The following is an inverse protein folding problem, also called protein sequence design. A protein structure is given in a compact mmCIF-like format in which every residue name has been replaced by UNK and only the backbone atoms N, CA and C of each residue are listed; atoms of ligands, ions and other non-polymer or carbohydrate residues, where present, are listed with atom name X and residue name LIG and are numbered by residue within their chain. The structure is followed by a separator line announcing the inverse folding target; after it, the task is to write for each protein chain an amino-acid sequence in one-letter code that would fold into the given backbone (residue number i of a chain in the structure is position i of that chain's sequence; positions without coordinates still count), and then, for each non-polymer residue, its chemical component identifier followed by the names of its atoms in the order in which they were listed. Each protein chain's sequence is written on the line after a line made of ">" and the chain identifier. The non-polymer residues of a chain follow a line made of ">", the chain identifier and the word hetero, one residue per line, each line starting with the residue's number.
data_IF_011088447351
#
_entry.id   IF_011088447351
#
_cell.length_a   1.000
_cell.length_b   1.000
_cell.length_c   1.000
_cell.angle_alpha   90.00
_cell.angle_beta   90.00
_cell.angle_gamma   90.00
#
_symmetry.space_group_name_H-M   'P 1'
#
loop_
_entity.id
_entity.type
_entity.pdbx_description
1 polymer ?
#
# COMPACT_ATOMS: atom_id res chain seq x y z
N UNK A 1 -24.42 2.12 -29.52
CA UNK A 1 -23.56 2.95 -29.41
C UNK A 1 -22.22 2.18 -29.02
N UNK A 2 -20.91 1.94 -30.27
CA UNK A 2 -19.55 1.18 -29.82
C UNK A 2 -19.17 1.30 -28.56
N UNK A 3 -18.49 0.77 -27.78
CA UNK A 3 -17.82 1.06 -26.66
C UNK A 3 -16.44 0.84 -27.47
N UNK A 4 -15.95 2.35 -27.36
CA UNK A 4 -14.87 2.72 -28.31
C UNK A 4 -13.78 2.77 -27.50
N UNK A 5 -13.27 1.34 -27.53
CA UNK A 5 -11.89 0.90 -26.48
C UNK A 5 -10.66 1.13 -27.45
N UNK A 6 -9.56 2.50 -27.64
CA UNK A 6 -9.04 2.68 -28.18
C UNK A 6 -8.15 1.43 -28.35
N UNK A 7 -7.88 0.81 -29.57
CA UNK A 7 -6.66 -0.26 -29.80
C UNK A 7 -5.28 0.60 -29.72
N UNK A 8 -4.51 0.19 -28.92
CA UNK A 8 -2.85 0.94 -28.61
C UNK A 8 -2.59 -0.49 -29.21
N UNK A 9 -1.17 -0.22 -30.31
CA UNK A 9 -0.05 -0.65 -30.63
C UNK A 9 0.87 -0.96 -30.04
N UNK A 10 1.00 -1.09 -29.05
CA UNK A 10 2.43 -1.14 -27.77
C UNK A 10 3.50 -1.58 -28.64
N UNK A 11 5.10 -0.73 -28.36
CA UNK A 11 5.78 -1.36 -28.71
C UNK A 11 6.90 -2.02 -27.85
N UNK A 12 6.85 -3.06 -27.35
CA UNK A 12 7.83 -3.23 -26.44
C UNK A 12 8.71 -4.10 -26.73
N UNK A 13 10.27 -4.74 -25.80
CA UNK A 13 10.93 -5.45 -25.97
C UNK A 13 10.62 -6.68 -26.28
N UNK A 14 11.04 -7.63 -26.50
CA UNK A 14 10.77 -9.36 -26.64
C UNK A 14 10.72 -10.42 -25.73
N UNK A 15 11.74 -9.73 -24.72
CA UNK A 15 12.01 -10.26 -23.11
C UNK A 15 10.83 -9.79 -22.23
N UNK A 16 10.18 -8.15 -21.86
CA UNK A 16 9.45 -7.62 -21.58
C UNK A 16 8.12 -8.29 -21.70
N UNK A 17 7.66 -8.35 -23.04
CA UNK A 17 6.75 -9.94 -24.05
C UNK A 17 6.42 -10.76 -23.18
N UNK A 18 7.85 -11.45 -22.95
CA UNK A 18 7.95 -12.78 -22.80
C UNK A 18 7.35 -12.95 -21.27
N UNK A 19 7.94 -12.31 -20.47
CA UNK A 19 7.42 -11.64 -19.23
C UNK A 19 6.13 -11.98 -18.90
N UNK A 20 5.14 -10.85 -19.28
CA UNK A 20 3.66 -10.83 -19.76
C UNK A 20 2.88 -11.69 -19.92
N UNK A 21 3.65 -12.63 -21.09
CA UNK A 21 2.92 -13.47 -21.61
C UNK A 21 3.11 -15.02 -20.45
N UNK A 22 4.33 -15.15 -19.53
CA UNK A 22 4.48 -15.82 -18.63
C UNK A 22 3.43 -15.41 -17.29
N UNK A 23 3.68 -14.25 -16.81
CA UNK A 23 2.62 -13.68 -15.88
C UNK A 23 0.69 -13.82 -15.98
N UNK A 24 0.55 -13.94 -17.51
CA UNK A 24 -0.69 -13.95 -18.01
C UNK A 24 -1.47 -14.80 -17.84
N UNK A 25 -0.20 -16.42 -18.22
CA UNK A 25 -0.59 -17.70 -17.95
C UNK A 25 -0.66 -17.80 -16.31
N UNK A 26 0.10 -17.76 -15.53
CA UNK A 26 0.21 -17.76 -14.58
C UNK A 26 -1.04 -17.52 -13.74
N UNK A 27 -1.47 -15.93 -14.04
CA UNK A 27 -2.78 -15.12 -13.45
C UNK A 27 -3.88 -15.75 -14.32
N UNK A 28 -4.27 -16.96 -15.15
CA UNK A 28 -4.69 -17.19 -15.81
C UNK A 28 -5.85 -16.16 -16.64
N UNK A 29 -4.88 -15.27 -17.02
CA UNK A 29 -5.35 -13.98 -17.91
C UNK A 29 -5.12 -13.84 -19.31
N UNK A 30 -5.57 -13.31 -20.22
CA UNK A 30 -5.35 -12.96 -21.37
C UNK A 30 -4.06 -11.56 -21.06
N UNK A 31 -2.95 -11.73 -22.49
CA UNK A 31 -1.90 -10.80 -22.41
C UNK A 31 -2.24 -9.40 -22.49
N UNK A 32 -3.48 -9.06 -22.74
CA UNK A 32 -4.24 -7.78 -22.93
C UNK A 32 -4.89 -7.71 -21.52
N UNK A 33 -5.47 -8.36 -20.40
CA UNK A 33 -5.88 -8.25 -19.06
C UNK A 33 -4.74 -7.73 -18.20
N UNK A 34 -3.84 -8.83 -18.84
CA UNK A 34 -2.50 -8.48 -17.68
C UNK A 34 -1.89 -7.24 -17.87
N UNK A 35 -2.08 -6.60 -19.08
CA UNK A 35 -1.15 -5.11 -19.39
C UNK A 35 -1.93 -4.39 -18.77
N UNK A 36 -3.58 -4.61 -18.98
CA UNK A 36 -4.07 -3.37 -18.28
C UNK A 36 -4.16 -3.59 -17.50
N UNK A 37 -4.40 -4.38 -16.20
CA UNK A 37 -4.18 -5.05 -15.12
C UNK A 37 -2.85 -4.52 -14.39
N UNK A 38 -2.54 -4.40 -15.08
CA UNK A 38 -0.22 -4.06 -14.42
C UNK A 38 -0.31 -2.07 -14.49
N UNK A 39 -1.11 -1.89 -15.93
CA UNK A 39 -1.03 -0.23 -15.72
C UNK A 39 -1.70 0.33 -14.63
N UNK A 40 -3.05 -0.52 -14.43
CA UNK A 40 -4.35 0.40 -13.59
C UNK A 40 -3.65 -0.03 -11.92
N UNK A 41 -2.78 -1.04 -11.94
CA UNK A 41 -2.00 -1.33 -10.40
C UNK A 41 -1.10 -0.04 -10.32
N UNK A 42 -0.31 0.44 -11.73
CA UNK A 42 0.82 1.34 -11.39
C UNK A 42 -0.26 2.58 -10.95
N UNK A 43 -1.01 2.93 -11.66
CA UNK A 43 -1.88 4.32 -11.33
C UNK A 43 -2.40 4.38 -10.18
N UNK A 44 -3.04 3.36 -9.54
CA UNK A 44 -3.73 2.80 -8.11
C UNK A 44 -2.65 3.03 -7.30
N UNK A 45 -1.43 2.85 -7.42
CA UNK A 45 -0.33 3.21 -6.39
C UNK A 45 0.48 4.63 -6.33
N UNK A 46 -0.02 5.05 -7.32
CA UNK A 46 0.60 6.56 -7.18
C UNK A 46 -0.77 7.35 -6.52
N UNK A 47 -1.95 6.79 -6.46
CA UNK A 47 -3.08 7.72 -5.53
C UNK A 47 -3.24 7.17 -3.95
N UNK A 48 -3.20 6.09 -3.56
CA UNK A 48 -3.17 5.72 -2.46
C UNK A 48 -2.12 6.30 -1.40
N UNK A 49 -0.69 6.10 -1.96
CA UNK A 49 0.67 6.35 -1.51
C UNK A 49 0.61 8.16 -1.08
N UNK A 50 -0.24 9.10 -1.34
CA UNK A 50 -0.06 10.45 -0.97
C UNK A 50 -0.89 11.19 -0.39
N UNK A 51 -1.89 10.34 -0.11
CA UNK A 51 -2.83 10.94 1.16
C UNK A 51 -3.01 10.28 2.17
N UNK A 52 -2.76 8.90 2.46
CA UNK A 52 -3.55 7.92 2.99
C UNK A 52 -2.66 8.01 4.18
N UNK A 53 -1.01 7.63 3.87
CA UNK A 53 -0.11 6.85 4.46
C UNK A 53 0.31 7.77 5.05
N UNK A 54 0.20 9.35 5.30
CA UNK A 54 0.74 10.71 6.00
C UNK A 54 -0.47 10.69 7.07
N UNK A 55 -1.55 10.43 6.70
CA UNK A 55 -2.46 10.73 8.38
C UNK A 55 -2.47 9.43 8.74
N UNK A 56 -2.06 8.13 8.35
CA UNK A 56 -2.00 6.97 8.85
C UNK A 56 -0.91 7.08 10.11
N UNK A 57 0.25 7.66 9.52
CA UNK A 57 1.14 7.68 10.42
C UNK A 57 1.01 8.86 11.40
N UNK A 58 0.67 9.56 11.30
CA UNK A 58 0.16 10.88 12.57
C UNK A 58 -0.52 10.27 12.44
N UNK A 59 -1.81 9.59 12.47
CA UNK A 59 -2.67 8.69 13.81
C UNK A 59 -1.91 7.80 14.33
N UNK A 60 -0.53 7.09 13.71
CA UNK A 60 -0.16 6.06 14.42
C UNK A 60 0.97 6.53 15.47
N UNK A 61 1.68 7.69 15.28
CA UNK A 61 2.58 8.73 16.28
C UNK A 61 1.64 8.99 17.38
N UNK A 62 0.68 9.59 17.31
CA UNK A 62 -0.72 10.12 18.46
C UNK A 62 -0.83 9.13 19.21
N UNK A 63 -1.00 8.01 18.94
CA UNK A 63 -1.54 6.81 19.39
C UNK A 63 -0.68 5.95 20.23
N UNK A 64 0.95 6.35 19.69
CA UNK A 64 2.14 5.60 20.26
C UNK A 64 2.58 6.72 21.78
N UNK A 65 2.40 8.08 21.42
CA UNK A 65 2.66 8.93 22.95
C UNK A 65 1.23 9.17 23.15
N UNK A 66 0.42 8.64 23.20
CA UNK A 66 -0.38 8.56 24.37
C UNK A 66 -0.26 7.25 24.86
N UNK A 67 0.32 5.93 24.67
CA UNK A 67 0.51 4.71 25.29
C UNK A 67 1.64 5.47 26.07
N UNK A 68 2.80 6.08 25.63
CA UNK A 68 3.83 5.97 26.52
C UNK A 68 3.43 7.13 27.51
N UNK A 69 2.78 8.02 27.58
CA UNK A 69 2.00 8.66 28.89
C UNK A 69 1.64 8.24 29.81
N UNK A 70 0.69 6.98 29.33
CA UNK A 70 0.07 6.39 30.17
C UNK A 70 0.78 5.32 31.00
N UNK A 71 2.23 4.31 30.28
CA UNK A 71 3.29 4.32 30.94
C UNK A 71 3.68 4.77 31.44
N UNK A 72 4.31 6.06 31.57
CA UNK A 72 4.77 7.08 32.32
C UNK A 72 4.25 7.47 33.77
N UNK A 73 2.99 7.67 33.79
CA UNK A 73 1.92 7.53 34.66
C UNK A 73 1.91 6.63 35.45
N UNK A 74 2.01 5.34 35.17
CA UNK A 74 1.91 3.95 35.74
C UNK A 74 3.49 3.67 36.85
N UNK A 75 4.49 4.17 35.72
CA UNK A 75 5.78 3.94 37.12
C UNK A 75 5.87 5.05 38.12
N UNK A 76 5.50 6.04 37.63
CA UNK A 76 5.70 7.23 38.91
C UNK A 76 4.45 6.85 39.85
N UNK A 77 3.09 6.09 39.58
CA UNK A 77 2.38 6.13 40.73
C UNK A 77 2.80 4.20 41.19
N UNK A 78 3.66 3.49 40.46
CA UNK A 78 4.10 2.48 41.70
C UNK A 78 5.30 2.79 42.13
N UNK A 79 6.29 3.93 42.03
CA UNK A 79 7.89 3.94 42.54
C UNK A 79 6.80 5.05 43.79
N UNK A 80 5.81 5.60 43.75
CA UNK A 80 5.25 6.47 45.14
C UNK A 80 5.04 5.19 45.93
N UNK A 81 4.10 4.18 45.34
CA UNK A 81 3.75 3.50 46.69
C UNK A 81 4.98 2.48 47.22
N UNK A 82 6.09 2.62 46.54
CA UNK A 82 6.77 1.86 47.15
C UNK A 82 7.78 2.38 48.25
N UNK A 83 7.45 3.84 48.25
CA UNK A 83 8.63 4.77 49.46
C UNK A 83 7.89 5.13 50.53
N UNK A 84 6.76 4.47 50.77
CA UNK A 84 5.67 4.78 51.87
C UNK A 84 5.52 2.99 52.84
N UNK A 85 6.27 2.14 52.64
CA UNK A 85 6.41 0.81 53.01
C UNK A 85 7.76 0.30 53.60
#
# INVERSE_FOLDING_TARGET
>A
MTRGDPHFRLRIPEDLKREIETAARANSRTITSEVVYRLEQSFARSSTYQGDLVEEIEAIRVRLAYVQDLLQKQELSTSSQNRDA
#
